data_IF_528863379296
#
_entry.id   IF_528863379296
#
_cell.length_a   1.000
_cell.length_b   1.000
_cell.length_c   1.000
_cell.angle_alpha   90.00
_cell.angle_beta   90.00
_cell.angle_gamma   90.00
#
_symmetry.space_group_name_H-M   'P 1'
#
loop_
_entity.id
_entity.type
_entity.pdbx_description
1 polymer ?
#
# COMPACT_ATOMS: atom_id res chain seq x y z
N UNK A 1 -7.45 -33.84 25.32
CA UNK A 1 -6.72 -34.27 24.40
C UNK A 1 -6.02 -32.91 23.93
N UNK A 2 -4.30 -32.86 23.99
CA UNK A 2 -3.64 -31.84 23.94
C UNK A 2 -3.69 -31.27 22.48
N UNK A 3 -4.22 -29.95 22.20
CA UNK A 3 -4.02 -29.83 20.53
C UNK A 3 -2.38 -29.37 20.47
N UNK A 4 -2.16 -30.14 19.36
CA UNK A 4 -0.36 -29.96 18.78
C UNK A 4 -0.97 -28.53 17.88
N UNK A 5 -0.51 -27.62 18.79
CA UNK A 5 0.21 -26.01 18.34
C UNK A 5 1.02 -26.39 17.15
N UNK A 6 0.57 -25.70 15.77
CA UNK A 6 1.45 -25.51 14.72
C UNK A 6 2.94 -25.13 15.41
N UNK A 7 4.17 -25.52 15.35
CA UNK A 7 5.52 -25.17 15.35
C UNK A 7 5.95 -24.09 14.66
N UNK A 8 6.67 -23.28 14.22
CA UNK A 8 6.73 -21.98 13.86
C UNK A 8 8.09 -22.85 12.72
N UNK A 9 7.93 -23.11 11.54
CA UNK A 9 9.02 -23.44 10.71
C UNK A 9 9.73 -22.68 9.99
N UNK A 10 10.72 -22.99 9.43
CA UNK A 10 11.81 -22.23 8.53
C UNK A 10 11.16 -21.47 6.86
N UNK A 11 10.05 -22.37 6.61
CA UNK A 11 9.39 -21.88 5.74
C UNK A 11 8.82 -20.51 6.28
N UNK A 12 8.15 -20.41 7.63
CA UNK A 12 7.42 -19.43 7.73
C UNK A 12 8.02 -17.96 8.26
N UNK A 13 9.66 -18.31 8.86
CA UNK A 13 10.67 -17.53 8.61
C UNK A 13 11.22 -16.84 7.24
N UNK A 14 11.22 -17.73 6.38
CA UNK A 14 11.51 -17.00 4.79
C UNK A 14 11.08 -16.31 4.18
N UNK A 15 9.57 -16.88 4.57
CA UNK A 15 8.43 -16.04 3.88
C UNK A 15 8.17 -14.49 4.75
N UNK A 16 8.28 -14.70 5.71
CA UNK A 16 8.54 -13.60 7.14
C UNK A 16 9.62 -12.03 6.50
N UNK A 17 11.00 -13.09 6.43
CA UNK A 17 12.15 -11.89 5.97
C UNK A 17 11.72 -11.67 4.45
N UNK A 18 11.58 -12.32 3.35
CA UNK A 18 10.81 -11.91 2.18
C UNK A 18 9.72 -10.75 2.49
N UNK A 19 9.08 -11.01 2.88
CA UNK A 19 7.91 -9.35 3.59
C UNK A 19 8.54 -8.44 3.87
N UNK A 20 9.37 -8.10 4.79
CA UNK A 20 9.76 -7.57 5.55
C UNK A 20 10.84 -6.94 4.60
N UNK A 21 11.36 -7.57 3.32
CA UNK A 21 12.67 -7.58 2.55
C UNK A 21 12.18 -6.48 1.33
N UNK A 22 10.76 -6.72 1.28
CA UNK A 22 9.79 -6.05 0.06
C UNK A 22 9.34 -5.09 1.01
N UNK A 23 8.80 -4.92 2.42
CA UNK A 23 8.57 -3.27 2.79
C UNK A 23 9.80 -2.68 3.25
N UNK A 24 11.20 -2.89 3.18
CA UNK A 24 12.17 -2.28 3.42
C UNK A 24 12.51 -1.55 2.15
N UNK A 25 12.30 -2.42 0.98
CA UNK A 25 12.17 -1.69 0.01
C UNK A 25 12.23 -0.70 -0.78
N UNK A 26 10.62 -0.70 -0.56
CA UNK A 26 9.35 0.48 -0.49
C UNK A 26 9.83 1.69 0.66
N UNK A 27 9.83 1.11 1.68
CA UNK A 27 10.72 2.49 2.78
C UNK A 27 12.15 2.96 2.09
N UNK A 28 12.90 2.46 1.53
CA UNK A 28 13.77 2.65 0.72
C UNK A 28 13.88 3.62 0.24
N UNK A 29 12.51 3.58 -0.73
CA UNK A 29 11.85 4.49 -1.89
C UNK A 29 11.63 5.56 -0.98
N UNK A 30 10.91 5.72 -0.38
CA UNK A 30 10.46 7.08 0.43
C UNK A 30 11.87 7.65 1.08
N UNK A 31 13.15 6.65 1.64
CA UNK A 31 14.09 7.49 2.26
C UNK A 31 15.08 8.18 1.17
N UNK A 32 14.79 7.76 -0.14
CA UNK A 32 15.24 8.75 -1.05
C UNK A 32 15.01 9.65 -1.42
N UNK A 33 13.51 9.59 -1.81
CA UNK A 33 13.22 11.54 -1.81
C UNK A 33 12.88 12.15 -0.69
N UNK A 34 13.42 11.90 0.66
CA UNK A 34 14.12 12.54 1.59
C UNK A 34 15.46 13.13 0.95
N UNK A 35 16.47 12.51 1.07
CA UNK A 35 17.63 12.71 0.85
C UNK A 35 18.30 13.09 -0.47
N UNK A 36 17.17 12.85 -1.57
CA UNK A 36 18.01 13.47 -2.99
C UNK A 36 16.84 14.46 -3.11
N UNK A 37 18.55 15.81 -2.66
CA UNK A 37 17.84 16.78 -3.21
C UNK A 37 16.64 17.44 -3.33
N UNK A 38 15.92 18.34 -2.39
CA UNK A 38 14.45 18.85 -2.58
C UNK A 38 14.20 20.40 -3.94
N UNK A 39 13.77 19.65 -5.02
CA UNK A 39 13.39 20.31 -6.64
C UNK A 39 11.76 20.04 -6.43
N UNK A 40 11.43 21.41 -5.79
CA UNK A 40 10.29 21.93 -6.00
C UNK A 40 8.72 21.30 -5.73
N UNK A 41 8.94 20.27 -5.66
CA UNK A 41 7.25 19.15 -5.57
C UNK A 41 7.39 19.01 -4.03
N UNK A 42 8.10 18.48 -3.21
CA UNK A 42 7.80 18.64 -1.84
C UNK A 42 8.30 19.24 -0.82
N UNK A 43 7.14 20.13 -0.38
CA UNK A 43 7.50 21.34 0.48
C UNK A 43 8.45 20.92 1.54
N UNK A 44 8.84 21.87 2.35
CA UNK A 44 10.22 21.37 3.19
C UNK A 44 9.13 21.19 5.31
N UNK A 45 7.79 20.65 5.02
CA UNK A 45 7.45 20.60 6.06
C UNK A 45 6.25 19.47 6.43
N UNK A 46 7.20 18.13 5.23
CA UNK A 46 6.46 17.35 5.70
C UNK A 46 6.98 16.68 7.24
N UNK A 47 6.12 16.65 8.23
CA UNK A 47 6.71 16.11 9.22
C UNK A 47 7.19 14.85 9.95
N UNK A 48 8.21 14.44 10.35
CA UNK A 48 8.69 13.63 10.97
C UNK A 48 8.01 12.09 10.84
N UNK A 49 7.06 12.32 11.63
CA UNK A 49 6.31 11.53 11.93
C UNK A 49 5.01 10.94 11.06
N UNK A 50 4.79 11.77 9.88
CA UNK A 50 4.29 11.39 8.46
C UNK A 50 5.30 10.26 7.66
N UNK A 51 6.44 10.49 7.54
CA UNK A 51 7.13 9.97 7.16
C UNK A 51 7.41 8.60 7.87
N UNK A 52 7.83 8.39 9.20
CA UNK A 52 7.72 7.21 10.06
C UNK A 52 6.32 6.45 9.96
N UNK A 53 5.23 6.68 9.82
CA UNK A 53 3.94 6.23 9.46
C UNK A 53 4.01 5.97 8.46
N UNK A 54 4.66 5.88 7.21
CA UNK A 54 4.68 6.19 5.44
C UNK A 54 5.52 4.42 5.47
N UNK A 55 6.71 4.69 6.13
CA UNK A 55 7.59 3.64 6.47
C UNK A 55 7.06 2.82 7.04
N UNK A 56 6.38 2.67 8.36
CA UNK A 56 6.09 1.70 8.70
C UNK A 56 4.38 0.93 8.11
N UNK A 57 3.74 1.64 7.24
CA UNK A 57 2.79 1.19 6.61
C UNK A 57 3.37 0.11 5.16
N UNK A 58 5.02 0.71 4.69
CA UNK A 58 5.24 0.02 3.90
C UNK A 58 5.94 -1.29 4.26
N UNK A 59 6.11 -1.70 5.45
CA UNK A 59 6.58 -2.70 6.30
C UNK A 59 5.41 -3.48 6.64
N UNK A 60 4.16 -2.99 7.12
CA UNK A 60 3.14 -3.62 7.60
C UNK A 60 2.07 -4.01 6.75
N UNK A 61 1.99 -3.46 5.33
CA UNK A 61 1.41 -4.65 4.42
C UNK A 61 1.72 -5.44 3.85
N UNK A 62 3.02 -6.04 3.54
CA UNK A 62 3.50 -7.40 2.74
C UNK A 62 3.33 -8.30 4.06
N UNK A 63 3.60 -8.11 5.56
CA UNK A 63 3.40 -8.39 6.89
C UNK A 63 2.24 -9.33 6.91
N UNK A 64 0.94 -8.32 6.66
CA UNK A 64 -0.10 -8.25 6.65
C UNK A 64 -0.10 -9.57 5.59
N UNK A 65 -0.15 -9.38 4.49
CA UNK A 65 -0.18 -10.30 3.25
C UNK A 65 0.27 -11.57 3.71
N UNK A 66 1.91 -11.78 4.21
CA UNK A 66 2.06 -13.17 4.89
C UNK A 66 1.38 -13.91 5.80
N UNK A 67 0.79 -13.03 6.54
CA UNK A 67 0.46 -13.48 8.25
C UNK A 67 -0.92 -14.02 7.49
N UNK A 68 -2.00 -13.36 6.90
CA UNK A 68 -3.12 -14.02 6.10
C UNK A 68 -2.92 -15.07 5.47
N UNK A 69 -1.61 -15.68 4.30
CA UNK A 69 -1.25 -16.56 4.09
C UNK A 69 -0.86 -17.60 4.57
N UNK A 70 -0.48 -17.55 5.91
CA UNK A 70 0.11 -18.36 6.88
C UNK A 70 -1.29 -19.03 7.70
N UNK A 71 -2.10 -18.03 7.43
CA UNK A 71 -3.77 -18.50 8.13
C UNK A 71 -4.09 -19.54 7.56
N UNK A 72 -4.25 -19.16 6.11
CA UNK A 72 -5.07 -20.27 5.19
C UNK A 72 -4.14 -21.65 5.12
N UNK A 73 -2.92 -21.58 5.09
CA UNK A 73 -1.87 -22.88 4.96
C UNK A 73 -2.85 -23.60 5.91
N UNK A 74 -2.74 -25.09 6.06
CA UNK A 74 -3.14 -26.43 6.94
C UNK A 74 -1.87 -26.69 8.16
N UNK A 75 -2.07 -27.31 9.34
CA UNK A 75 -3.70 -27.10 9.53
C UNK A 75 -4.38 -25.94 9.81
N UNK A 76 -5.47 -26.14 9.44
CA UNK A 76 -6.98 -24.90 9.42
C UNK A 76 -7.39 -24.84 10.72
N UNK A 77 -8.08 -24.02 11.35
CA UNK A 77 -8.44 -24.13 12.33
C UNK A 77 -9.87 -24.15 11.59
N UNK A 78 -10.58 -24.23 12.84
CA UNK A 78 -12.35 -24.54 11.87
C UNK A 78 -12.64 -23.00 11.75
N UNK A 79 -13.05 -22.66 10.41
CA UNK A 79 -13.43 -21.55 9.81
C UNK A 79 -14.07 -20.50 10.66
N UNK A 80 -15.01 -20.73 11.57
CA UNK A 80 -16.15 -20.16 12.44
C UNK A 80 -15.05 -19.40 13.64
N UNK A 81 -14.43 -19.99 13.83
CA UNK A 81 -13.56 -19.72 15.11
C UNK A 81 -12.20 -18.59 14.67
N UNK A 82 -11.83 -18.66 13.27
CA UNK A 82 -10.90 -18.01 12.24
C UNK A 82 -11.49 -16.40 12.49
N UNK A 83 -12.53 -16.17 12.73
CA UNK A 83 -13.45 -14.56 11.98
C UNK A 83 -13.83 -14.31 13.76
N UNK A 84 -13.49 -15.07 14.47
CA UNK A 84 -13.53 -14.46 15.97
C UNK A 84 -12.23 -14.10 16.30
N UNK A 85 -10.98 -14.19 15.91
CA UNK A 85 -9.82 -13.63 16.04
C UNK A 85 -9.39 -12.69 15.72
N UNK A 86 -9.13 -11.91 17.23
CA UNK A 86 -8.94 -10.10 16.62
C UNK A 86 -7.65 -9.48 15.35
N UNK A 87 -6.83 -10.44 15.50
CA UNK A 87 -5.75 -10.80 14.75
C UNK A 87 -6.16 -10.88 13.14
N UNK A 88 -6.72 -12.16 12.56
CA UNK A 88 -7.23 -12.52 11.60
C UNK A 88 -8.34 -11.77 11.22
N UNK A 89 -8.99 -10.90 11.50
CA UNK A 89 -10.33 -9.78 11.31
C UNK A 89 -9.81 -8.61 11.24
N UNK A 90 -8.20 -7.97 12.03
CA UNK A 90 -7.82 -7.28 10.97
C UNK A 90 -7.20 -7.26 9.91
N UNK A 91 -6.09 -8.06 9.84
CA UNK A 91 -5.80 -8.41 8.67
C UNK A 91 -6.61 -8.30 7.50
N UNK A 92 -7.48 -9.17 7.45
CA UNK A 92 -9.13 -8.93 6.26
C UNK A 92 -9.40 -8.00 5.70
N UNK A 93 -9.82 -7.13 7.27
CA UNK A 93 -10.33 -5.42 6.85
C UNK A 93 -8.94 -4.72 5.76
N UNK A 94 -7.78 -5.16 6.26
CA UNK A 94 -6.71 -3.85 5.40
C UNK A 94 -6.67 -5.16 4.22
N UNK A 95 -6.98 -6.20 4.16
CA UNK A 95 -6.61 -6.71 2.79
C UNK A 95 -8.11 -6.51 2.08
N UNK A 96 -9.10 -6.57 2.19
CA UNK A 96 -10.18 -5.61 1.49
C UNK A 96 -9.88 -4.39 0.82
N UNK A 97 -9.60 -3.47 1.73
CA UNK A 97 -9.11 -2.16 1.50
C UNK A 97 -8.02 -2.23 0.64
N UNK A 98 -7.06 -2.58 0.07
CA UNK A 98 -6.25 -2.95 -0.69
C UNK A 98 -6.59 -3.67 -1.45
N UNK A 99 -7.39 -4.68 -1.59
CA UNK A 99 -8.20 -4.91 -3.36
C UNK A 99 -9.08 -3.73 -3.44
N UNK A 100 -9.81 -3.63 -2.71
CA UNK A 100 -10.67 -2.04 -3.61
C UNK A 100 -9.67 -1.29 -4.01
N UNK A 101 -8.96 -0.56 -3.43
CA UNK A 101 -7.91 0.23 -3.58
C UNK A 101 -7.03 0.47 -4.93
N UNK A 102 -6.74 -1.29 -4.88
CA UNK A 102 -6.26 -1.83 -6.07
C UNK A 102 -6.79 -1.71 -7.04
N UNK A 103 -7.92 -2.11 -7.25
CA UNK A 103 -9.48 -1.79 -8.44
C UNK A 103 -9.62 -0.54 -8.98
N UNK A 104 -9.64 0.62 -7.49
CA UNK A 104 -9.96 1.79 -8.12
C UNK A 104 -8.60 2.04 -9.01
N UNK A 105 -7.35 1.37 -8.46
CA UNK A 105 -6.68 2.39 -9.66
C UNK A 105 -6.04 2.08 -10.76
N UNK A 106 -6.34 0.10 -10.82
CA UNK A 106 -6.78 -0.23 -11.85
C UNK A 106 -7.77 0.51 -12.97
N UNK A 107 -8.10 0.75 -12.38
CA UNK A 107 -9.73 1.09 -12.97
C UNK A 107 -9.24 2.57 -13.56
N UNK A 108 -8.58 3.55 -12.95
CA UNK A 108 -8.88 4.86 -13.41
C UNK A 108 -7.01 4.51 -14.80
N UNK A 109 -6.17 3.41 -14.58
CA UNK A 109 -5.62 3.27 -15.65
C UNK A 109 -6.22 2.56 -16.89
N UNK A 110 -7.15 1.98 -16.48
CA UNK A 110 -7.78 1.72 -17.78
C UNK A 110 -9.00 2.72 -18.64
N UNK A 111 -9.32 3.49 -17.98
CA UNK A 111 -10.06 4.79 -18.29
C UNK A 111 -8.87 5.78 -19.10
N UNK A 112 -7.68 5.88 -18.51
CA UNK A 112 -6.77 6.85 -19.60
C UNK A 112 -6.40 5.88 -20.54
N UNK A 113 -6.24 4.77 -21.09
CA UNK A 113 -5.94 4.23 -21.97
C UNK A 113 -7.31 4.43 -23.30
N UNK A 114 -8.24 4.46 -22.13
CA UNK A 114 -9.66 4.48 -23.48
C UNK A 114 -9.46 6.14 -24.06
N UNK A 115 -9.16 7.01 -22.77
CA UNK A 115 -9.32 8.37 -23.73
C UNK A 115 -8.16 9.04 -24.23
N UNK A 116 -7.16 7.83 -24.32
CA UNK A 116 -5.60 8.49 -25.01
C UNK A 116 -5.83 7.57 -26.57
N UNK A 117 -6.75 6.39 -26.46
CA UNK A 117 -6.81 6.04 -27.70
C UNK A 117 -8.09 6.85 -28.85
N UNK A 118 -9.43 6.88 -27.85
CA UNK A 118 -10.03 7.93 -28.24
C UNK A 118 -9.99 9.12 -28.61
N UNK A 119 -8.98 9.73 -28.31
CA UNK A 119 -8.17 11.05 -28.26
C UNK A 119 -7.28 10.91 -29.68
N UNK A 120 -6.36 9.74 -29.53
CA UNK A 120 -5.71 9.87 -31.04
C UNK A 120 -6.88 9.28 -32.26
N UNK A 121 -7.94 8.64 -31.96
CA UNK A 121 -8.73 8.19 -32.85
C UNK A 121 -9.71 9.82 -33.20
N UNK A 122 -9.95 10.64 -32.42
CA UNK A 122 -10.47 11.83 -32.79
C UNK A 122 -9.33 12.61 -33.50
N UNK A 123 -7.94 12.59 -33.03
CA UNK A 123 -6.71 13.32 -33.69
C UNK A 123 -6.73 12.78 -34.92
N UNK A 124 -6.97 11.35 -35.47
CA UNK A 124 -6.65 11.17 -36.96
C UNK A 124 -8.02 11.60 -38.10
N UNK A 125 -9.43 11.55 -37.20
CA UNK A 125 -10.07 12.81 -37.93
C UNK A 125 -9.76 14.23 -38.41
N UNK A 126 -8.99 14.33 -37.60
CA UNK A 126 -9.37 16.06 -37.35
C UNK A 126 -8.10 16.58 -38.42
N UNK A 127 -6.68 15.34 -39.15
CA UNK A 127 -5.77 15.51 -39.81
C UNK A 127 -6.20 15.74 -41.52
N UNK A 128 -8.23 15.69 -41.74
CA UNK A 128 -8.75 15.60 -43.08
C UNK A 128 -9.11 16.95 -43.45
N UNK A 129 -8.81 17.86 -42.36
CA UNK A 129 -9.22 19.44 -42.16
C UNK A 129 -8.45 20.43 -41.43
N UNK A 130 -7.50 20.71 -41.71
CA UNK A 130 -7.06 22.21 -42.05
C UNK A 130 -6.42 22.59 -40.11
N UNK A 131 -5.07 23.04 -40.22
CA UNK A 131 -4.37 24.48 -40.09
C UNK A 131 -2.94 23.56 -39.48
N UNK A 132 -2.17 24.10 -39.83
CA UNK A 132 -0.13 24.24 -39.58
C UNK A 132 -0.18 25.02 -37.90
N UNK A 133 -0.44 24.53 -36.97
CA UNK A 133 0.55 25.56 -35.93
C UNK A 133 1.69 25.56 -35.52
N UNK A 134 2.76 26.44 -35.86
CA UNK A 134 4.10 25.63 -35.99
C UNK A 134 4.44 26.36 -34.77
N UNK A 135 4.95 25.56 -34.00
CA UNK A 135 5.36 25.44 -32.67
C UNK A 135 7.30 25.47 -32.99
N UNK A 136 7.71 26.44 -32.36
CA UNK A 136 9.13 27.00 -32.49
C UNK A 136 10.13 25.91 -31.59
N UNK A 137 11.13 24.93 -32.02
CA UNK A 137 11.40 24.21 -31.27
C UNK A 137 12.42 24.89 -30.48
N UNK A 138 12.47 24.64 -28.92
CA UNK A 138 13.71 24.98 -27.88
C UNK A 138 14.81 24.34 -27.83
N UNK A 139 16.03 24.53 -27.96
CA UNK A 139 17.35 24.11 -27.99
C UNK A 139 17.39 23.09 -27.68
N UNK A 140 17.95 21.91 -28.40
CA UNK A 140 19.09 20.82 -27.74
C UNK A 140 19.82 20.77 -26.87
N UNK A 141 19.40 20.46 -25.23
CA UNK A 141 20.21 20.52 -24.52
C UNK A 141 20.81 18.96 -24.67
N UNK A 142 22.18 18.62 -24.93
CA UNK A 142 22.92 17.35 -25.48
C UNK A 142 23.66 17.41 -24.13
N UNK A 143 22.52 16.63 -23.23
CA UNK A 143 23.23 15.22 -22.10
C UNK A 143 22.38 14.18 -21.77
N UNK A 144 22.27 13.06 -22.38
CA UNK A 144 21.84 12.49 -22.52
C UNK A 144 20.86 11.79 -21.19
N UNK A 145 20.19 12.38 -20.53
CA UNK A 145 18.98 12.12 -19.61
C UNK A 145 17.75 11.72 -20.52
N UNK A 146 17.08 10.85 -19.93
CA UNK A 146 15.63 10.03 -20.32
C UNK A 146 15.02 11.20 -20.81
N UNK A 147 14.18 11.48 -21.84
CA UNK A 147 13.35 12.12 -22.40
C UNK A 147 12.21 12.62 -21.20
N UNK A 148 12.48 13.97 -20.72
CA UNK A 148 11.23 14.23 -19.98
C UNK A 148 9.70 14.40 -20.68
N UNK A 149 9.02 13.27 -21.39
CA UNK A 149 7.84 13.35 -21.86
C UNK A 149 7.18 14.45 -21.03
N UNK A 150 6.82 15.38 -22.02
CA UNK A 150 5.98 16.77 -21.68
C UNK A 150 4.32 16.50 -21.32
N UNK A 151 4.00 15.20 -20.89
CA UNK A 151 2.97 14.50 -20.63
C UNK A 151 3.28 13.79 -19.13
N UNK A 152 4.72 14.01 -18.23
CA UNK A 152 5.28 12.58 -17.95
C UNK A 152 5.28 12.91 -16.19
N UNK A 153 3.97 12.54 -15.95
CA UNK A 153 3.42 12.10 -14.65
C UNK A 153 3.12 10.28 -14.86
N UNK A 154 3.88 9.96 -15.91
CA UNK A 154 3.50 8.29 -15.78
C UNK A 154 4.10 8.02 -14.07
N UNK A 155 2.82 7.76 -13.78
CA UNK A 155 3.53 7.12 -11.72
C UNK A 155 4.44 5.99 -12.08
N UNK A 156 5.61 5.76 -12.43
CA UNK A 156 6.31 5.06 -12.34
C UNK A 156 5.97 4.08 -11.20
N UNK A 157 5.99 3.37 -11.84
CA UNK A 157 6.08 2.02 -10.39
C UNK A 157 6.98 1.89 -9.76
N UNK A 158 8.09 2.91 -9.21
CA UNK A 158 9.16 3.29 -8.54
C UNK A 158 9.01 3.06 -7.09
N UNK A 159 9.51 2.34 -6.63
CA UNK A 159 9.44 2.12 -5.26
C UNK A 159 9.08 2.90 -4.19
N UNK A 160 9.47 4.37 -4.61
CA UNK A 160 9.07 5.53 -4.04
C UNK A 160 7.29 5.42 -4.12
N UNK A 161 6.86 5.93 -5.13
CA UNK A 161 5.43 5.92 -5.09
C UNK A 161 4.72 4.67 -4.49
N UNK A 162 5.29 3.50 -4.47
CA UNK A 162 4.82 2.47 -3.19
C UNK A 162 4.60 3.30 -1.87
N UNK A 163 5.17 3.95 -1.66
CA UNK A 163 5.26 4.58 0.08
C UNK A 163 4.65 5.39 0.31
N UNK A 164 4.46 6.13 -0.61
CA UNK A 164 3.05 7.44 -0.40
C UNK A 164 1.84 6.90 -0.69
N UNK A 165 1.42 5.66 -1.47
CA UNK A 165 0.40 5.03 -1.66
C UNK A 165 0.00 4.28 -0.52
N UNK A 166 0.98 4.06 0.24
CA UNK A 166 0.71 3.01 1.73
C UNK A 166 0.41 3.84 2.28
N UNK A 167 0.75 5.09 2.57
CA UNK A 167 0.42 6.15 3.77
C UNK A 167 -0.98 6.51 3.54
N UNK A 168 -1.34 7.01 2.56
CA UNK A 168 -2.89 7.04 2.48
C UNK A 168 -3.88 6.37 2.48
N UNK A 169 -2.94 5.21 2.83
CA UNK A 169 -4.00 3.40 3.23
C UNK A 169 -3.52 3.39 4.79
N UNK A 170 -2.88 4.32 5.50
CA UNK A 170 -2.87 4.03 7.28
C UNK A 170 -3.95 4.31 7.32
N UNK A 171 -4.54 5.67 7.15
CA UNK A 171 -5.95 5.60 7.67
C UNK A 171 -6.82 5.23 7.68
N UNK A 172 -7.38 4.66 6.62
CA UNK A 172 -8.45 4.00 6.25
C UNK A 172 -8.39 2.48 6.79
N UNK A 173 -7.36 1.75 6.86
CA UNK A 173 -6.55 1.23 7.83
C UNK A 173 -6.94 0.41 8.96
N UNK A 174 -6.45 1.86 9.71
CA UNK A 174 -6.03 1.80 11.12
C UNK A 174 -7.73 2.34 11.43
N UNK A 175 -8.76 2.85 10.93
CA UNK A 175 -9.75 2.95 11.67
C UNK A 175 -10.80 1.86 11.34
N UNK A 176 -10.83 0.89 10.06
CA UNK A 176 -11.60 -0.51 10.11
C UNK A 176 -10.85 -0.95 11.22
N UNK A 177 -9.80 -1.38 11.79
CA UNK A 177 -9.23 -2.23 12.75
C UNK A 177 -9.35 -2.09 13.71
N UNK A 178 -9.90 -0.47 14.40
CA UNK A 178 -10.15 0.13 14.99
C UNK A 178 -11.98 -0.36 15.39
N UNK A 179 -12.57 0.14 14.35
CA UNK A 179 -14.31 -0.73 14.51
C UNK A 179 -14.18 -2.02 14.49
N UNK A 180 -13.51 -2.55 14.32
CA UNK A 180 -13.77 -4.55 13.95
C UNK A 180 -13.79 -4.90 15.31
N UNK A 181 -12.42 -4.24 15.67
CA UNK A 181 -11.95 -4.71 17.05
C UNK A 181 -12.82 -4.20 18.22
N UNK A 182 -13.42 -2.73 18.14
CA UNK A 182 -14.86 -2.36 19.07
C UNK A 182 -16.09 -3.34 19.12
N UNK A 183 -16.23 -3.52 17.10
CA UNK A 183 -17.55 -4.89 17.57
C UNK A 183 -17.06 -5.96 18.00
N UNK A 184 -15.77 -6.41 17.75
CA UNK A 184 -15.35 -7.87 18.49
C UNK A 184 -15.89 -7.84 20.32
N UNK A 185 -15.05 -6.37 20.43
CA UNK A 185 -15.47 -6.39 22.07
C UNK A 185 -17.03 -6.02 22.66
N UNK A 186 -17.54 -5.07 22.04
CA UNK A 186 -18.71 -5.17 22.48
C UNK A 186 -19.82 -6.30 22.17
N UNK A 187 -19.52 -7.11 20.90
CA UNK A 187 -20.65 -8.10 20.74
C UNK A 187 -19.71 -9.60 22.04
N UNK A 188 -18.75 -9.06 22.87
CA UNK A 188 -18.35 -9.66 23.69
C UNK A 188 -17.34 -11.85 23.11
N UNK A 189 -17.29 -11.26 21.96
CA UNK A 189 -16.33 -12.02 20.73
C UNK A 189 -15.35 -12.38 20.85
N UNK A 190 -14.34 -11.25 21.41
CA UNK A 190 -12.85 -11.01 21.56
C UNK A 190 -12.46 -12.72 22.53
N UNK A 191 -11.53 -13.49 21.65
CA UNK A 191 -11.47 -14.34 22.20
C UNK A 191 -9.97 -14.42 21.48
N UNK A 192 -8.78 -14.14 22.10
CA UNK A 192 -7.51 -14.33 21.45
C UNK A 192 -7.02 -15.38 22.09
N UNK A 193 -5.92 -15.98 20.86
CA UNK A 193 -6.00 -17.29 20.87
C UNK A 193 -4.34 -16.91 21.41
N UNK A 194 -3.77 -17.98 21.89
CA UNK A 194 -2.01 -17.82 22.65
C UNK A 194 -1.30 -17.79 21.16
N UNK A 195 -1.21 -17.91 19.88
CA UNK A 195 -0.93 -18.30 18.59
C UNK A 195 0.25 -17.96 18.61
N UNK A 196 0.91 -17.74 18.13
CA UNK A 196 2.42 -16.45 17.60
C UNK A 196 1.68 -15.61 16.80
N UNK A 197 0.75 -16.06 15.69
CA UNK A 197 -0.10 -15.26 14.45
C UNK A 197 -0.57 -14.67 15.02
N UNK A 198 -1.57 -15.05 15.88
CA UNK A 198 -2.48 -14.31 16.36
C UNK A 198 -1.95 -12.94 17.14
N UNK A 199 -1.09 -12.91 18.21
CA UNK A 199 -0.21 -12.15 18.64
C UNK A 199 0.27 -11.09 17.36
N UNK A 200 1.30 -11.81 16.27
CA UNK A 200 1.48 -11.05 15.63
C UNK A 200 0.81 -9.95 14.44
N UNK A 201 -0.72 -10.70 14.39
CA UNK A 201 -1.63 -9.72 13.66
C UNK A 201 -1.97 -8.74 14.30
N UNK A 202 -2.41 -8.65 15.75
CA UNK A 202 -2.91 -7.88 16.83
C UNK A 202 -1.56 -6.81 16.57
N UNK A 203 -0.03 -7.24 16.78
CA UNK A 203 0.60 -6.05 16.73
C UNK A 203 0.93 -5.28 15.38
N UNK A 204 0.49 -6.03 14.04
CA UNK A 204 0.09 -5.31 12.72
C UNK A 204 -1.33 -4.55 13.36
N UNK A 205 -2.18 -4.93 13.82
CA UNK A 205 -3.33 -4.15 14.20
C UNK A 205 -3.39 -2.82 14.81
N UNK A 206 -2.17 -2.84 15.68
CA UNK A 206 -1.96 -1.99 16.53
C UNK A 206 -0.88 -0.87 15.42
N UNK A 207 -0.13 -1.45 14.99
CA UNK A 207 0.86 -0.52 13.97
C UNK A 207 -0.12 0.53 13.23
N UNK A 208 -1.20 -0.73 12.27
CA UNK A 208 -1.89 0.37 11.31
C UNK A 208 -2.87 1.40 12.20
N UNK A 209 -3.56 1.05 13.20
CA UNK A 209 -4.04 2.19 14.60
C UNK A 209 -2.94 3.22 14.84
N UNK A 210 -1.34 3.23 15.13
CA UNK A 210 -0.60 4.23 15.30
C UNK A 210 -0.45 4.99 14.26
N UNK A 211 -0.77 4.41 12.68
CA UNK A 211 0.21 5.29 11.80
C UNK A 211 -1.65 6.03 11.20
N UNK A 212 -2.78 5.73 11.80
CA UNK A 212 -3.76 6.15 11.28
C UNK A 212 -4.19 7.39 12.26
N UNK A 213 -3.81 7.39 13.28
CA UNK A 213 -3.45 8.49 14.24
C UNK A 213 -2.47 9.52 13.68
N UNK A 214 -1.24 9.09 13.61
CA UNK A 214 -0.43 9.73 13.14
C UNK A 214 -0.56 10.66 11.53
N UNK A 215 -1.57 10.22 10.88
CA UNK A 215 -1.60 10.51 9.51
C UNK A 215 -2.93 11.80 9.71
N UNK A 216 -3.35 11.59 10.68
CA UNK A 216 -4.84 12.44 11.16
C UNK A 216 -4.39 13.37 11.73
N UNK A 217 -2.92 14.04 12.23
CA UNK A 217 -2.77 15.06 13.24
C UNK A 217 -2.85 15.82 12.00
N UNK A 218 -3.90 17.63 12.02
CA UNK A 218 -3.50 18.34 11.77
C UNK A 218 -2.06 18.99 11.76
N UNK A 219 -1.36 19.49 10.83
CA UNK A 219 -0.30 20.15 10.64
C UNK A 219 -0.30 21.78 11.04
#
# INVERSE_FOLDING_TARGET
MERKTRRFGLGDMMILIAALGTGMYGARGLWRMQVEKPGAYWTPITPSWLMAAAMAASIATPLTISCLAFRLRRPRPPRRRLWLQPGTAAMLACMLLFVVKGVEVAGAFAKRNVNVIAGRAARIRVSETTYLLHISPSPPLLWGGSDPTSNGVIWSFDAGCWGVQMAAFAAPCGYSVVAIWLLLVLSGRWRPEKSWIDRLGRVLGVIWIACAVAVSVPL
#
